data_IF_684356342279
#
_entry.id   IF_684356342279
#
_cell.length_a   1.000
_cell.length_b   1.000
_cell.length_c   1.000
_cell.angle_alpha   90.00
_cell.angle_beta   90.00
_cell.angle_gamma   90.00
#
_symmetry.space_group_name_H-M   'P 1'
#
loop_
_entity.id
_entity.type
_entity.pdbx_description
1 polymer ?
#
# COMPACT_ATOMS: atom_id res chain seq x y z
N UNK A 1 -8.42 -3.22 20.80
CA UNK A 1 -7.29 -2.30 19.89
C UNK A 1 -6.05 -2.86 20.06
N UNK A 2 -5.45 -3.46 21.15
CA UNK A 2 -4.00 -4.09 21.36
C UNK A 2 -3.00 -5.09 20.35
N UNK A 3 -4.00 -5.92 19.80
CA UNK A 3 -3.77 -6.23 18.58
C UNK A 3 -3.53 -5.34 16.94
N UNK A 4 -4.15 -4.53 16.98
CA UNK A 4 -3.84 -3.94 15.83
C UNK A 4 -2.96 -3.04 15.77
N UNK A 5 -2.31 -2.09 17.23
CA UNK A 5 -1.57 -1.25 17.67
C UNK A 5 0.00 -2.24 18.03
N UNK A 6 0.08 -3.50 18.20
CA UNK A 6 1.00 -5.00 17.89
C UNK A 6 1.07 -4.93 16.35
N UNK A 7 0.31 -5.34 15.59
CA UNK A 7 0.66 -5.14 14.37
C UNK A 7 1.10 -3.84 13.47
N UNK A 8 0.73 -2.78 14.10
CA UNK A 8 1.25 -1.49 13.07
C UNK A 8 3.42 -1.37 13.20
N UNK A 9 3.33 -2.04 14.92
CA UNK A 9 4.67 -1.81 15.55
C UNK A 9 5.55 -2.74 14.41
N UNK A 10 4.97 -3.46 13.68
CA UNK A 10 5.72 -4.84 13.32
C UNK A 10 5.99 -4.51 11.73
N UNK A 11 5.39 -3.41 11.29
CA UNK A 11 5.26 -2.82 9.65
C UNK A 11 6.50 -2.45 9.93
N UNK A 12 7.27 -2.82 8.51
CA UNK A 12 8.34 -3.11 7.74
C UNK A 12 9.75 -1.84 7.81
N UNK A 13 8.90 -1.27 7.15
CA UNK A 13 9.28 0.73 6.94
C UNK A 13 8.90 1.56 7.56
N UNK A 14 10.04 2.32 8.41
CA UNK A 14 9.74 3.46 9.82
C UNK A 14 8.52 4.68 8.60
N UNK A 15 9.16 4.74 7.49
CA UNK A 15 7.89 5.71 7.12
C UNK A 15 6.84 5.48 6.81
N UNK A 16 5.94 4.10 6.10
CA UNK A 16 5.20 3.69 5.88
C UNK A 16 4.13 3.43 7.57
N UNK A 17 5.52 3.13 8.82
CA UNK A 17 4.54 3.14 9.77
C UNK A 17 4.16 4.10 10.38
N UNK A 18 4.51 5.38 10.14
CA UNK A 18 4.22 6.72 9.83
C UNK A 18 2.37 7.17 9.63
N UNK A 19 2.82 6.71 8.60
CA UNK A 19 1.42 6.96 7.67
C UNK A 19 0.17 5.35 7.75
N UNK A 20 0.53 4.45 8.61
CA UNK A 20 -0.32 3.49 8.94
C UNK A 20 -0.67 3.73 10.48
N UNK A 21 0.12 4.65 11.35
CA UNK A 21 -0.31 5.30 12.33
C UNK A 21 -1.05 6.28 12.53
N UNK A 22 -1.12 7.30 11.57
CA UNK A 22 -2.23 8.50 11.23
C UNK A 22 -3.35 7.65 10.46
N UNK A 23 -3.76 6.71 10.15
CA UNK A 23 -4.81 6.14 9.50
C UNK A 23 -5.38 5.36 10.82
N UNK A 24 -4.37 4.86 12.10
CA UNK A 24 -5.16 4.48 13.05
C UNK A 24 -5.74 5.32 14.10
N UNK A 25 -5.06 6.78 13.92
CA UNK A 25 -5.68 7.52 15.03
C UNK A 25 -6.91 8.44 14.50
N UNK A 26 -6.98 8.25 12.84
CA UNK A 26 -8.44 8.95 12.23
C UNK A 26 -9.71 8.50 12.62
N UNK A 27 -9.28 6.55 12.79
CA UNK A 27 -10.06 5.31 13.24
C UNK A 27 -10.17 5.69 14.56
N UNK A 28 -9.51 6.02 15.46
CA UNK A 28 -9.91 6.11 17.02
C UNK A 28 -10.38 7.48 17.33
N UNK A 29 -10.68 8.20 16.34
CA UNK A 29 -11.25 9.82 16.94
C UNK A 29 -12.48 9.61 15.43
N UNK A 30 -12.96 8.56 15.26
CA UNK A 30 -14.34 8.36 14.79
C UNK A 30 -13.99 9.44 13.24
N UNK A 31 -12.67 9.51 12.27
CA UNK A 31 -12.91 10.18 10.83
C UNK A 31 -12.51 8.74 10.21
N UNK A 32 -13.73 7.74 9.99
CA UNK A 32 -13.31 6.73 9.06
C UNK A 32 -12.99 6.73 7.55
N UNK A 33 -13.61 7.77 7.04
CA UNK A 33 -13.77 8.24 5.78
C UNK A 33 -11.68 8.52 5.62
N UNK A 34 -11.09 9.50 6.49
CA UNK A 34 -9.97 9.64 6.80
C UNK A 34 -8.54 8.50 7.03
N UNK A 35 -9.48 7.56 7.78
CA UNK A 35 -8.68 6.46 8.04
C UNK A 35 -8.68 5.50 6.93
N UNK A 36 -9.82 5.19 6.25
CA UNK A 36 -9.89 4.62 4.69
C UNK A 36 -8.52 4.93 3.80
N UNK A 37 -8.86 6.27 3.73
CA UNK A 37 -8.19 7.13 2.64
C UNK A 37 -6.41 7.15 3.26
N UNK A 38 -5.92 7.31 4.42
CA UNK A 38 -4.73 6.98 5.36
C UNK A 38 -4.18 5.80 4.79
N UNK A 39 -5.16 4.70 5.42
CA UNK A 39 -4.71 2.92 5.17
C UNK A 39 -4.11 3.08 3.92
N UNK A 40 -5.23 3.22 2.54
CA UNK A 40 -4.52 3.39 1.13
C UNK A 40 -3.31 4.02 0.46
N UNK A 41 -3.17 5.35 1.01
CA UNK A 41 -1.86 6.00 1.39
C UNK A 41 -0.53 4.96 1.71
N UNK A 42 -1.02 4.26 3.17
CA UNK A 42 0.39 3.51 3.67
C UNK A 42 0.43 2.09 2.48
N UNK A 43 -0.46 1.47 2.18
CA UNK A 43 -0.49 0.70 0.81
C UNK A 43 0.38 1.29 -0.18
N UNK A 44 0.11 2.03 -0.73
CA UNK A 44 0.46 2.81 -2.09
C UNK A 44 2.48 3.20 -1.33
N UNK A 45 2.32 3.62 -0.52
CA UNK A 45 4.00 4.05 -0.25
C UNK A 45 4.85 2.62 -0.07
N UNK A 46 4.14 1.48 0.85
CA UNK A 46 4.48 0.72 1.23
C UNK A 46 5.04 -0.44 -0.07
N UNK A 47 3.75 -0.50 -1.38
CA UNK A 47 4.73 -1.26 -2.30
C UNK A 47 5.78 -0.47 -3.32
N UNK A 48 5.47 0.84 -3.36
CA UNK A 48 6.42 1.45 -3.92
C UNK A 48 7.85 1.30 -3.50
N UNK A 49 8.14 1.57 -2.06
CA UNK A 49 9.17 1.43 -0.85
C UNK A 49 9.68 -0.14 -0.90
N UNK A 50 9.00 -1.09 -1.16
CA UNK A 50 9.67 -2.61 -1.47
C UNK A 50 9.94 -2.62 -2.63
N UNK A 51 9.87 -2.39 -3.97
CA UNK A 51 9.63 -2.38 -5.42
C UNK A 51 11.15 -1.79 -5.51
N UNK A 52 11.21 -0.48 -4.80
CA UNK A 52 12.72 0.14 -4.81
C UNK A 52 13.85 -0.49 -4.06
N UNK A 53 13.28 -1.38 -2.81
CA UNK A 53 14.31 -2.09 -1.73
C UNK A 53 14.68 -3.29 -3.02
N UNK A 54 13.50 -3.53 -3.95
CA UNK A 54 14.45 -5.26 -5.02
C UNK A 54 15.01 -4.57 -6.02
N UNK A 55 14.57 -3.40 -6.25
CA UNK A 55 15.81 -2.86 -6.88
C UNK A 55 17.04 -2.22 -7.09
N UNK A 56 17.08 -1.77 -5.35
CA UNK A 56 18.30 -1.73 -5.06
C UNK A 56 19.44 -3.04 -4.69
N UNK A 57 18.33 -4.57 -4.85
CA UNK A 57 18.85 -5.64 -4.43
C UNK A 57 19.71 -6.29 -6.10
N UNK A 58 19.27 -5.31 -7.09
CA UNK A 58 19.56 -5.70 -8.45
C UNK A 58 18.60 -6.27 -9.45
N UNK A 59 17.19 -6.34 -9.00
CA UNK A 59 16.16 -6.58 -9.99
C UNK A 59 16.07 -5.67 -10.74
N UNK A 60 16.37 -6.49 -12.27
CA UNK A 60 15.81 -5.37 -13.58
C UNK A 60 14.71 -4.78 -14.07
N UNK A 61 13.43 -6.10 -13.52
CA UNK A 61 12.45 -4.82 -13.70
C UNK A 61 11.72 -4.08 -12.49
N UNK A 62 12.18 -4.22 -11.54
CA UNK A 62 12.27 -3.61 -10.24
C UNK A 62 12.89 -2.17 -10.44
N UNK A 63 14.38 -2.38 -10.92
CA UNK A 63 15.04 -1.60 -11.66
C UNK A 63 14.31 -0.07 -12.60
N UNK A 64 13.42 -0.83 -13.87
CA UNK A 64 12.76 -0.12 -15.02
C UNK A 64 11.44 0.39 -13.81
N UNK A 65 10.86 0.13 -12.44
CA UNK A 65 9.88 0.34 -12.71
C UNK A 65 10.48 1.94 -11.55
N UNK A 66 11.46 1.84 -10.70
CA UNK A 66 12.17 2.91 -9.95
C UNK A 66 12.12 4.40 -11.14
N UNK A 67 13.00 3.71 -12.14
CA UNK A 67 12.87 4.99 -13.30
C UNK A 67 11.15 5.62 -13.35
N UNK A 68 10.85 4.89 -13.51
CA UNK A 68 9.56 5.32 -14.17
C UNK A 68 9.08 5.93 -12.59
N UNK A 69 9.03 5.84 -11.76
CA UNK A 69 8.90 6.66 -10.41
C UNK A 69 9.92 7.49 -10.39
N UNK A 70 10.90 8.18 -10.41
CA UNK A 70 12.22 8.72 -10.51
C UNK A 70 11.14 9.91 -11.78
N UNK A 71 11.09 9.47 -12.83
CA UNK A 71 10.33 10.59 -13.94
C UNK A 71 9.13 10.81 -13.53
N UNK A 72 8.57 10.48 -12.56
CA UNK A 72 7.51 11.05 -12.07
C UNK A 72 7.40 11.95 -10.89
N UNK A 73 8.85 11.93 -10.20
CA UNK A 73 9.02 12.39 -8.98
C UNK A 73 9.95 14.06 -9.60
N UNK A 74 10.44 13.83 -10.55
CA UNK A 74 10.82 14.87 -11.53
C UNK A 74 9.86 16.07 -12.24
N UNK A 75 8.77 15.67 -12.66
CA UNK A 75 7.63 16.44 -13.16
C UNK A 75 7.31 17.33 -11.77
N UNK A 76 7.60 16.44 -10.49
CA UNK A 76 7.33 17.35 -9.50
C UNK A 76 5.54 17.28 -9.10
N UNK A 77 4.93 18.67 -8.69
CA UNK A 77 3.95 18.98 -8.29
C UNK A 77 3.04 19.02 -9.58
N UNK A 78 3.31 19.20 -10.46
CA UNK A 78 2.86 19.87 -12.04
C UNK A 78 1.60 19.07 -12.20
N UNK A 79 0.39 19.07 -13.21
CA UNK A 79 -0.14 18.35 -13.77
C UNK A 79 0.01 16.92 -14.34
N UNK A 80 1.08 17.68 -15.11
CA UNK A 80 1.62 15.83 -15.41
C UNK A 80 2.24 14.95 -14.27
N UNK A 81 3.05 15.17 -13.55
CA UNK A 81 3.73 14.89 -12.44
C UNK A 81 2.55 13.92 -11.64
N UNK A 82 1.42 15.15 -11.24
CA UNK A 82 -0.02 14.11 -10.43
C UNK A 82 -0.27 13.37 -11.51
N UNK A 83 -0.66 13.76 -12.92
CA UNK A 83 -1.35 12.21 -13.66
C UNK A 83 -0.05 11.17 -13.78
N UNK A 84 0.98 11.31 -13.46
CA UNK A 84 2.15 10.03 -13.50
C UNK A 84 1.93 9.18 -12.31
N UNK A 85 1.77 9.48 -11.32
CA UNK A 85 1.45 9.08 -9.97
C UNK A 85 0.09 8.40 -10.15
N UNK A 86 -0.75 9.19 -10.42
CA UNK A 86 -2.04 8.43 -10.51
C UNK A 86 -2.06 7.48 -11.32
N UNK A 87 -1.34 7.17 -12.25
CA UNK A 87 -1.39 6.36 -13.47
C UNK A 87 -0.40 4.83 -12.81
N UNK A 88 0.66 5.67 -11.87
CA UNK A 88 1.25 4.43 -11.24
C UNK A 88 0.26 3.86 -10.27
N UNK A 89 -0.40 4.50 -10.03
CA UNK A 89 -1.05 3.86 -8.23
C UNK A 89 -2.22 3.05 -8.79
N UNK A 90 -3.00 3.10 -10.46
CA UNK A 90 -3.64 2.22 -11.09
C UNK A 90 -2.98 0.95 -11.79
N UNK A 91 -2.19 0.53 -11.95
CA UNK A 91 -1.33 -0.09 -11.42
C UNK A 91 -0.63 -0.93 -10.63
N UNK A 92 -0.44 -0.41 -8.84
CA UNK A 92 0.25 -1.26 -8.47
C UNK A 92 -0.27 -2.42 -7.74
N UNK A 93 -1.33 -2.50 -7.77
CA UNK A 93 -1.97 -3.83 -7.03
C UNK A 93 -1.56 -5.15 -8.15
N UNK A 94 -1.61 -5.04 -9.61
CA UNK A 94 -0.82 -5.92 -10.37
C UNK A 94 0.85 -5.96 -10.40
N UNK A 95 1.28 -4.86 -9.75
CA UNK A 95 2.71 -4.77 -9.79
C UNK A 95 3.24 -5.65 -8.53
N UNK A 96 2.32 -5.39 -7.65
CA UNK A 96 2.62 -5.83 -6.40
C UNK A 96 2.48 -8.15 -6.17
N UNK A 97 1.44 -8.28 -7.28
CA UNK A 97 1.70 -9.60 -7.72
C UNK A 97 2.41 -10.19 -8.05
N UNK A 98 2.94 -9.48 -9.65
CA UNK A 98 4.09 -9.38 -10.27
C UNK A 98 5.80 -10.12 -9.45
N UNK A 99 5.66 -8.91 -8.35
CA UNK A 99 6.36 -8.79 -7.87
C UNK A 99 6.88 -10.33 -6.44
N UNK A 100 5.57 -10.52 -6.46
CA UNK A 100 4.69 -11.66 -5.12
C UNK A 100 5.16 -10.75 -3.81
N UNK A 101 4.97 -9.70 -3.87
CA UNK A 101 4.47 -8.99 -2.61
C UNK A 101 3.31 -9.82 -1.82
N UNK A 102 2.19 -9.97 -2.84
CA UNK A 102 0.93 -10.77 -1.92
C UNK A 102 -0.01 -11.39 -3.30
N UNK A 103 -0.26 -12.62 -2.71
CA UNK A 103 -1.01 -13.31 -3.69
C UNK A 103 -2.50 -12.68 -4.34
N UNK A 104 -3.05 -13.30 -5.04
CA UNK A 104 -4.56 -13.26 -5.71
C UNK A 104 -5.35 -12.79 -4.58
N UNK A 105 -5.35 -13.62 -3.50
CA UNK A 105 -6.31 -13.21 -2.44
C UNK A 105 -6.24 -11.77 -1.92
N UNK A 106 -4.78 -11.48 -1.65
CA UNK A 106 -4.74 -10.45 -1.26
C UNK A 106 -4.56 -9.36 -1.83
N UNK A 107 -4.55 -9.23 -2.92
CA UNK A 107 -4.18 -8.36 -4.11
C UNK A 107 -6.03 -7.99 -4.17
N UNK A 108 -6.86 -9.16 -4.31
CA UNK A 108 -8.27 -8.88 -3.74
C UNK A 108 -8.94 -8.04 -2.53
N UNK A 109 -8.19 -8.45 -1.49
CA UNK A 109 -8.59 -7.65 -0.56
C UNK A 109 -8.06 -6.67 -0.61
N UNK A 110 -6.90 -5.91 -0.90
CA UNK A 110 -6.55 -4.57 -0.91
C UNK A 110 -7.29 -4.29 -2.34
N UNK A 111 -8.10 -4.58 -3.15
CA UNK A 111 -8.51 -3.58 -4.49
C UNK A 111 -9.46 -3.12 -3.43
N UNK A 112 -10.36 -3.96 -2.71
CA UNK A 112 -11.24 -3.47 -1.87
C UNK A 112 -11.10 -1.93 -0.65
N UNK A 113 -9.88 -1.40 -0.79
CA UNK A 113 -9.52 -0.77 0.25
C UNK A 113 -9.09 0.57 -1.25
N UNK A 114 -9.01 0.22 -2.08
CA UNK A 114 -9.03 0.86 -3.04
C UNK A 114 -10.22 1.93 -3.76
N UNK A 115 -11.37 0.85 -3.84
CA UNK A 115 -12.49 1.38 -4.36
C UNK A 115 -13.40 1.91 -2.97
N UNK A 116 -13.26 1.41 -1.41
CA UNK A 116 -14.09 2.19 -0.77
C UNK A 116 -12.83 3.73 -0.70
N UNK A 117 -11.79 3.91 -1.00
CA UNK A 117 -10.79 5.20 -0.68
C UNK A 117 -11.75 5.64 -2.10
N UNK A 118 -12.18 5.60 -3.30
CA UNK A 118 -12.52 6.26 -3.98
C UNK A 118 -13.65 6.86 -3.79
N UNK A 119 -14.78 6.38 -3.07
CA UNK A 119 -16.29 6.39 -2.60
C UNK A 119 -15.97 7.58 -1.40
N UNK A 120 -14.62 7.67 -0.62
CA UNK A 120 -14.23 8.89 0.26
C UNK A 120 -14.14 9.93 -0.56
N UNK A 121 -13.23 9.58 -1.30
CA UNK A 121 -12.58 11.04 -1.90
C UNK A 121 -13.67 11.24 -2.86
N UNK A 122 -14.35 10.70 -3.48
CA UNK A 122 -15.15 10.92 -5.07
C UNK A 122 -16.92 10.70 -4.47
N UNK A 123 -17.18 11.90 -3.38
CA UNK A 123 -18.08 12.00 -2.75
C UNK A 123 -19.40 11.24 -4.07
N UNK A 124 -19.31 12.29 -5.28
CA UNK A 124 -20.71 11.79 -6.43
C UNK A 124 -20.38 10.83 -6.98
N UNK A 125 -19.47 9.79 -6.73
CA UNK A 125 -19.94 8.69 -7.51
C UNK A 125 -21.02 7.14 -7.04
N UNK A 126 -21.50 7.99 -6.00
CA UNK A 126 -22.93 7.30 -5.53
C UNK A 126 -23.70 8.41 -6.49
N UNK A 127 -24.62 7.00 -7.02
CA UNK A 127 -25.44 7.29 -8.08
C UNK A 127 -27.25 7.99 -7.39
N UNK A 128 -26.62 8.35 -6.42
CA UNK A 128 -28.28 8.94 -5.36
C UNK A 128 -28.10 10.20 -4.91
N UNK A 129 -26.47 10.62 -4.74
CA UNK A 129 -26.06 11.81 -4.20
C UNK A 129 -25.40 11.97 -2.76
N UNK A 130 -25.99 10.94 -2.26
CA UNK A 130 -25.57 10.58 -0.87
C UNK A 130 -24.09 9.88 -0.55
N UNK A 131 -23.07 10.57 0.37
CA UNK A 131 -22.10 10.76 0.63
C UNK A 131 -22.24 9.39 1.06
N UNK A 132 -20.74 8.79 0.70
CA UNK A 132 -20.84 7.69 1.61
C UNK A 132 -19.82 7.48 2.87
N UNK A 133 -21.06 6.94 3.37
CA UNK A 133 -20.43 6.92 4.81
C UNK A 133 -20.38 5.15 5.95
N UNK A 134 -19.22 4.96 5.65
CA UNK A 134 -19.00 3.73 5.88
C UNK A 134 -18.62 3.00 7.11
N UNK A 135 -19.21 2.22 7.86
CA UNK A 135 -19.03 1.89 9.10
C UNK A 135 -17.69 1.72 9.90
N UNK A 136 -17.51 2.12 10.98
CA UNK A 136 -15.95 1.78 12.04
C UNK A 136 -15.75 0.48 11.18
N UNK A 137 -16.56 -0.63 11.53
CA UNK A 137 -15.82 -2.40 11.25
C UNK A 137 -15.22 -2.27 9.93
N UNK A 138 -15.38 -1.51 8.88
CA UNK A 138 -14.92 -1.40 7.41
C UNK A 138 -13.94 -0.92 7.64
N UNK A 139 -13.91 0.23 8.14
CA UNK A 139 -12.50 0.53 8.29
C UNK A 139 -11.36 0.27 8.78
N UNK A 140 -12.09 -0.48 10.17
CA UNK A 140 -11.03 -1.63 10.77
C UNK A 140 -10.51 -2.91 10.37
N UNK A 141 -11.70 -3.07 9.61
CA UNK A 141 -11.35 -4.80 8.20
C UNK A 141 -10.37 -4.14 7.41
N UNK A 142 -10.14 -2.96 6.94
CA UNK A 142 -9.01 -2.59 5.83
C UNK A 142 -7.80 -2.34 6.26
N UNK A 143 -7.62 -1.79 8.11
CA UNK A 143 -6.41 -1.50 8.92
C UNK A 143 -5.70 -2.90 9.16
N UNK A 144 -6.55 -4.04 9.27
CA UNK A 144 -6.35 -5.12 9.68
C UNK A 144 -5.56 -6.10 8.20
N UNK A 145 -6.31 -5.52 7.34
CA UNK A 145 -6.31 -6.39 6.01
C UNK A 145 -4.72 -5.83 5.24
N UNK A 146 -4.49 -4.33 5.47
CA UNK A 146 -3.79 -3.85 4.93
C UNK A 146 -1.99 -4.07 5.86
N UNK A 147 -2.50 -4.45 7.04
CA UNK A 147 -1.48 -5.07 7.69
C UNK A 147 -0.81 -6.25 7.92
N UNK A 148 -1.95 -6.91 7.98
CA UNK A 148 -1.63 -8.73 7.73
C UNK A 148 -1.10 -8.82 6.05
N UNK A 149 -1.78 -8.57 5.36
CA UNK A 149 -1.65 -8.97 3.91
C UNK A 149 -0.37 -8.48 3.16
N UNK A 150 0.31 -7.24 3.31
CA UNK A 150 1.24 -6.63 3.11
C UNK A 150 2.55 -5.68 3.96
N UNK A 151 1.76 -4.70 5.14
CA UNK A 151 2.82 -4.04 5.36
C UNK A 151 3.60 -4.77 6.40
N UNK A 152 3.33 -5.47 7.00
CA UNK A 152 4.59 -5.96 7.96
C UNK A 152 5.82 -7.15 7.67
N UNK A 153 5.37 -7.55 6.52
CA UNK A 153 6.20 -8.31 5.37
C UNK A 153 7.03 -7.78 4.71
N UNK A 154 8.41 -7.74 4.95
CA UNK A 154 9.56 -7.35 4.17
C UNK A 154 9.13 -7.54 2.38
N UNK A 155 10.14 -7.39 1.73
CA UNK A 155 9.73 -7.17 0.52
C UNK A 155 10.76 -8.62 -0.43
N UNK A 156 10.52 -9.78 0.14
CA UNK A 156 11.29 -10.82 -0.17
C UNK A 156 10.52 -11.52 -1.42
N UNK A 157 11.48 -11.21 -2.83
CA UNK A 157 10.89 -12.35 -3.83
C UNK A 157 11.05 -14.17 -3.18
N UNK A 158 9.91 -14.80 -3.57
CA UNK A 158 10.24 -16.26 -3.39
C UNK A 158 11.02 -16.87 -4.05
N UNK A 159 12.01 -16.44 -5.03
CA UNK A 159 13.10 -16.94 -5.60
C UNK A 159 14.77 -16.61 -4.64
N UNK A 160 14.39 -15.18 -3.82
CA UNK A 160 15.82 -14.72 -2.93
C UNK A 160 16.13 -16.15 -2.17
N UNK A 161 15.11 -15.80 -1.68
CA UNK A 161 14.85 -17.00 -0.31
C UNK A 161 14.82 -17.97 -0.40
N UNK A 162 14.97 -18.58 -1.72
CA UNK A 162 15.82 -20.26 -2.15
C UNK A 162 17.37 -20.00 -1.72
N UNK A 163 17.65 -19.04 -2.88
CA UNK A 163 18.89 -18.93 -3.31
C UNK A 163 20.04 -18.75 -1.86
N UNK A 164 19.06 -17.96 -1.06
CA UNK A 164 19.85 -17.85 0.59
C UNK A 164 19.88 -18.69 1.19
N UNK A 165 19.04 -19.98 1.27
CA UNK A 165 18.69 -20.85 1.93
C UNK A 165 19.73 -22.11 1.38
N UNK A 166 20.15 -21.97 -0.26
CA UNK A 166 20.46 -22.66 -0.57
C UNK A 166 22.25 -22.44 -0.77
N UNK A 167 22.85 -21.37 -0.12
CA UNK A 167 24.09 -20.78 -0.24
C UNK A 167 24.60 -21.01 1.16
N UNK A 168 26.03 -21.92 1.14
CA UNK A 168 26.43 -22.94 2.06
C UNK A 168 26.71 -21.48 3.05
N UNK A 169 26.64 -21.11 4.69
CA UNK A 169 27.09 -20.42 5.16
C UNK A 169 28.91 -20.19 5.47
N UNK A 170 29.31 -19.16 5.61
CA UNK A 170 31.08 -19.45 5.88
C UNK A 170 31.43 -19.95 6.94
#
# INVERSE_FOLDING_TARGET
MTDLERQVSRVWSADVRRLIDEATRCYNAGAIRASIVATWTAVIADIIDKVIELADGGDADAQRFRATVENARDLGITTAGVQAMQKIEDGLLALAQRFELVDSVAARELERIREDRNLCVHPPLRRHGETYDPRPEVARAHLAVALTTLLVHPPTQGRRVVEDFCRPRP
#
